data_IF_178784680655
#
_entry.id   IF_178784680655
#
_cell.length_a   1.000
_cell.length_b   1.000
_cell.length_c   1.000
_cell.angle_alpha   90.00
_cell.angle_beta   90.00
_cell.angle_gamma   90.00
#
_symmetry.space_group_name_H-M   'P 1'
#
loop_
_entity.id
_entity.type
_entity.pdbx_description
1 polymer ?
#
# COMPACT_ATOMS: atom_id res chain seq x y z
N UNK A 1 4.31 -5.78 20.77
CA UNK A 1 3.53 -6.28 19.96
C UNK A 1 3.85 -5.67 18.90
N UNK A 2 4.27 -4.21 18.13
CA UNK A 2 4.94 -3.85 17.00
C UNK A 2 6.23 -4.71 16.38
N UNK A 3 7.04 -4.74 17.79
CA UNK A 3 8.29 -5.35 16.93
C UNK A 3 8.27 -6.67 16.60
N UNK A 4 7.62 -7.12 17.31
CA UNK A 4 7.25 -9.00 16.86
C UNK A 4 6.30 -9.42 15.56
N UNK A 5 5.78 -8.14 15.19
CA UNK A 5 5.21 -7.62 14.19
C UNK A 5 6.17 -7.59 12.93
N UNK A 6 7.12 -6.72 13.06
CA UNK A 6 8.22 -6.53 12.27
C UNK A 6 8.58 -7.70 11.74
N UNK A 7 9.62 -8.40 13.23
CA UNK A 7 10.50 -9.63 12.90
C UNK A 7 9.51 -10.89 12.23
N UNK A 8 8.34 -10.85 12.41
CA UNK A 8 7.57 -11.52 11.68
C UNK A 8 7.38 -11.77 10.41
N UNK A 9 6.46 -10.16 10.24
CA UNK A 9 6.96 -9.90 8.68
C UNK A 9 7.89 -10.36 7.66
N UNK A 10 9.46 -9.73 8.37
CA UNK A 10 10.52 -9.65 7.74
C UNK A 10 10.60 -11.57 7.50
N UNK A 11 10.48 -12.40 8.37
CA UNK A 11 10.80 -13.69 8.68
C UNK A 11 9.83 -13.97 6.94
N UNK A 12 8.47 -13.83 6.63
CA UNK A 12 7.61 -14.51 5.93
C UNK A 12 7.93 -13.76 4.39
N UNK A 13 8.64 -12.57 4.57
CA UNK A 13 9.10 -12.28 3.48
C UNK A 13 10.22 -12.69 2.95
N UNK A 14 11.52 -12.87 3.79
CA UNK A 14 12.34 -13.47 3.02
C UNK A 14 12.03 -15.28 2.54
N UNK A 15 11.51 -15.59 3.12
CA UNK A 15 10.74 -17.19 3.14
C UNK A 15 10.23 -17.19 1.98
N UNK A 16 9.33 -16.44 1.47
CA UNK A 16 8.27 -16.16 0.44
C UNK A 16 9.07 -16.03 -0.95
N UNK A 17 10.21 -15.16 -0.66
CA UNK A 17 11.36 -14.67 -1.84
C UNK A 17 12.29 -15.64 -2.24
N UNK A 18 12.47 -17.03 -1.44
CA UNK A 18 13.51 -18.15 -1.31
C UNK A 18 14.74 -17.58 -1.20
N UNK A 19 14.81 -16.39 0.00
CA UNK A 19 16.02 -16.07 0.77
C UNK A 19 16.55 -17.45 1.48
N UNK A 20 18.01 -17.68 1.85
CA UNK A 20 18.18 -18.39 2.62
C UNK A 20 18.52 -17.83 3.72
N UNK A 21 17.50 -18.28 4.78
CA UNK A 21 17.28 -17.19 6.38
C UNK A 21 18.65 -18.70 7.57
N UNK A 22 19.94 -17.70 7.47
CA UNK A 22 20.60 -18.28 8.20
C UNK A 22 20.46 -18.42 10.00
N UNK A 23 19.87 -17.21 10.63
CA UNK A 23 19.49 -16.81 11.70
C UNK A 23 18.38 -16.64 12.02
N UNK A 24 17.26 -17.07 12.85
CA UNK A 24 16.11 -16.58 13.11
C UNK A 24 16.17 -16.33 14.69
N UNK A 25 16.25 -15.40 15.33
CA UNK A 25 15.99 -15.14 16.93
C UNK A 25 14.84 -14.06 17.18
N UNK A 26 14.38 -13.93 18.58
CA UNK A 26 13.62 -13.34 18.39
C UNK A 26 13.88 -11.87 18.31
N UNK A 27 13.82 -10.81 17.43
CA UNK A 27 14.23 -9.75 17.42
C UNK A 27 15.69 -9.39 16.54
N UNK A 28 15.90 -10.88 16.18
CA UNK A 28 16.91 -10.71 14.67
C UNK A 28 17.06 -12.12 14.24
N UNK A 29 16.93 -11.70 12.92
CA UNK A 29 17.39 -12.26 11.64
C UNK A 29 18.35 -12.02 10.86
N UNK A 30 19.49 -13.12 10.30
CA UNK A 30 20.38 -13.03 9.66
C UNK A 30 20.19 -13.57 8.13
N UNK A 31 19.51 -13.00 7.23
CA UNK A 31 19.54 -13.86 5.82
C UNK A 31 20.36 -13.53 4.75
N UNK A 32 20.42 -14.30 4.13
CA UNK A 32 21.63 -14.15 2.78
C UNK A 32 20.43 -13.86 1.67
N UNK A 33 20.99 -13.13 0.97
CA UNK A 33 19.69 -12.42 -0.18
C UNK A 33 19.45 -13.73 -1.17
N UNK A 34 19.00 -13.56 -2.44
CA UNK A 34 18.67 -13.89 -3.75
C UNK A 34 19.22 -12.39 -4.65
N UNK A 35 19.52 -13.06 -5.52
CA UNK A 35 20.27 -11.74 -6.51
C UNK A 35 19.10 -10.68 -6.94
N UNK A 36 17.66 -11.03 -7.18
CA UNK A 36 16.79 -10.04 -6.99
C UNK A 36 17.12 -9.11 -6.04
N UNK A 37 17.04 -9.41 -4.74
CA UNK A 37 16.84 -8.42 -3.70
C UNK A 37 18.02 -8.05 -3.39
N UNK A 38 19.33 -8.47 -3.64
CA UNK A 38 20.73 -8.21 -3.55
C UNK A 38 20.74 -6.88 -4.02
N UNK A 39 20.14 -6.87 -5.48
CA UNK A 39 19.71 -5.65 -6.52
C UNK A 39 19.23 -4.45 -6.09
N UNK A 40 17.80 -5.20 -5.29
CA UNK A 40 17.10 -4.04 -4.84
C UNK A 40 17.26 -3.60 -3.78
N UNK A 41 17.96 -4.47 -2.54
CA UNK A 41 17.73 -3.49 -1.59
C UNK A 41 19.38 -2.87 -1.65
N UNK A 42 20.43 -3.41 -2.09
CA UNK A 42 21.68 -2.70 -1.55
C UNK A 42 22.32 -2.22 -2.88
N UNK A 43 21.75 -1.72 -3.69
CA UNK A 43 22.14 -0.81 -4.96
C UNK A 43 23.57 -1.04 -5.43
N UNK A 44 23.90 -2.13 -5.83
CA UNK A 44 25.10 -2.01 -6.80
C UNK A 44 24.99 -2.60 -7.64
N UNK A 45 25.17 -1.99 -8.82
CA UNK A 45 24.53 -2.12 -10.15
C UNK A 45 25.61 -2.30 -10.68
N UNK A 46 26.79 -1.92 -10.68
CA UNK A 46 28.51 -1.71 -11.36
C UNK A 46 28.71 -3.15 -11.06
N UNK A 47 28.49 -3.77 -9.51
CA UNK A 47 29.08 -5.12 -8.99
C UNK A 47 28.39 -6.09 -10.30
N UNK A 48 27.19 -5.72 -10.11
CA UNK A 48 26.10 -6.73 -11.00
C UNK A 48 26.71 -6.70 -12.79
N UNK A 49 26.58 -5.75 -13.23
CA UNK A 49 27.49 -5.67 -14.64
C UNK A 49 28.83 -6.23 -14.62
N UNK A 50 29.86 -5.82 -13.69
CA UNK A 50 30.70 -6.55 -14.00
C UNK A 50 31.00 -8.03 -13.82
N UNK A 51 30.62 -8.75 -12.93
CA UNK A 51 30.01 -10.10 -12.91
C UNK A 51 29.29 -11.15 -14.10
N UNK A 52 28.25 -9.90 -14.82
CA UNK A 52 28.14 -10.46 -16.27
C UNK A 52 28.64 -10.42 -17.09
N UNK A 53 29.63 -9.26 -17.23
CA UNK A 53 30.56 -9.35 -18.01
C UNK A 53 31.78 -10.17 -17.90
N UNK A 54 32.33 -10.87 -16.74
CA UNK A 54 33.16 -11.43 -16.45
C UNK A 54 32.74 -13.41 -16.82
N UNK A 55 31.01 -13.31 -16.64
CA UNK A 55 30.55 -14.71 -17.02
C UNK A 55 30.48 -15.11 -15.65
N UNK A 56 31.21 -14.86 -14.73
CA UNK A 56 30.84 -15.61 -13.24
C UNK A 56 29.32 -15.36 -12.67
N UNK A 57 28.92 -16.18 -11.89
CA UNK A 57 27.79 -16.51 -10.79
C UNK A 57 28.06 -15.34 -9.64
N UNK A 58 27.54 -14.17 -9.31
CA UNK A 58 27.72 -12.81 -8.69
C UNK A 58 27.40 -13.78 -7.12
N UNK A 59 28.19 -13.29 -5.81
CA UNK A 59 28.28 -13.57 -4.84
C UNK A 59 27.19 -12.42 -3.71
N UNK A 60 26.14 -13.16 -2.98
CA UNK A 60 24.84 -12.36 -2.82
C UNK A 60 25.07 -11.88 -1.51
N UNK A 61 24.68 -10.37 -0.74
CA UNK A 61 25.11 -10.18 0.74
C UNK A 61 24.21 -10.98 1.56
N UNK A 62 24.85 -11.14 3.04
CA UNK A 62 24.53 -11.28 3.86
C UNK A 62 23.76 -10.15 4.90
N UNK A 63 22.55 -10.20 5.59
CA UNK A 63 22.10 -8.84 5.59
C UNK A 63 21.88 -9.59 7.19
N UNK A 64 22.16 -9.18 8.25
CA UNK A 64 21.51 -8.89 9.35
C UNK A 64 20.46 -7.81 10.22
N UNK A 65 19.36 -7.63 9.95
CA UNK A 65 18.02 -7.13 10.78
C UNK A 65 17.44 -7.50 12.21
N UNK A 66 17.79 -6.32 12.85
CA UNK A 66 17.47 -5.91 14.42
C UNK A 66 16.09 -5.49 14.48
N UNK A 67 14.87 -6.40 14.96
CA UNK A 67 13.77 -5.28 15.52
C UNK A 67 13.20 -5.65 16.86
N UNK A 68 14.41 -5.69 17.98
CA UNK A 68 14.01 -5.87 19.24
C UNK A 68 14.90 -4.53 19.83
N UNK A 69 14.83 -3.61 20.59
CA UNK A 69 15.74 -2.76 20.94
C UNK A 69 16.91 -3.32 21.91
N UNK A 70 16.61 -4.08 22.68
CA UNK A 70 16.93 -4.80 23.70
C UNK A 70 18.41 -5.64 23.28
N UNK A 71 18.47 -5.43 21.62
CA UNK A 71 19.26 -6.01 21.09
C UNK A 71 19.99 -5.12 20.11
N UNK A 72 20.21 -3.97 20.41
CA UNK A 72 20.86 -2.91 19.63
C UNK A 72 22.43 -3.02 19.78
N UNK A 73 23.06 -3.17 20.63
CA UNK A 73 24.06 -3.74 21.01
C UNK A 73 25.09 -4.99 19.88
N UNK A 74 24.17 -5.44 19.17
CA UNK A 74 24.53 -6.53 18.27
C UNK A 74 25.09 -6.24 16.91
N UNK A 75 26.21 -6.76 16.64
CA UNK A 75 26.17 -6.54 14.97
C UNK A 75 24.85 -6.67 14.10
N UNK A 76 24.28 -5.75 13.21
CA UNK A 76 22.92 -5.65 12.61
C UNK A 76 22.60 -4.14 12.47
N UNK A 77 21.62 -4.31 10.93
CA UNK A 77 20.71 -3.09 10.94
C UNK A 77 19.54 -2.91 11.58
N UNK A 78 19.72 -1.69 12.38
CA UNK A 78 18.34 -1.66 13.11
C UNK A 78 16.80 -1.11 12.29
N UNK A 79 15.99 -2.15 12.22
CA UNK A 79 14.99 -1.72 11.62
C UNK A 79 14.04 -1.38 13.31
N UNK A 80 12.56 -0.55 12.31
CA UNK A 80 11.62 0.24 12.84
C UNK A 80 10.77 0.44 11.34
N UNK A 81 9.66 0.82 12.08
CA UNK A 81 8.48 1.18 10.80
C UNK A 81 8.82 2.52 9.93
N UNK A 82 9.87 3.36 10.52
CA UNK A 82 10.31 4.26 9.81
C UNK A 82 11.53 4.28 9.08
N UNK A 83 11.59 3.25 9.29
CA UNK A 83 13.41 2.64 8.16
C UNK A 83 12.91 2.72 6.82
N UNK A 84 13.98 3.09 6.19
CA UNK A 84 14.07 3.53 4.85
C UNK A 84 13.96 1.89 4.10
N UNK A 85 14.72 1.30 5.17
CA UNK A 85 14.86 -0.34 4.25
C UNK A 85 13.69 -1.36 4.35
N UNK A 86 12.65 -0.67 5.71
CA UNK A 86 11.63 -1.02 5.85
C UNK A 86 10.52 -0.96 4.73
N UNK A 87 10.70 0.21 4.55
CA UNK A 87 9.80 1.07 3.17
C UNK A 87 10.15 0.52 1.82
N UNK A 88 11.45 0.23 1.69
CA UNK A 88 11.68 -0.55 0.41
C UNK A 88 11.01 -1.99 0.15
N UNK A 89 11.31 -2.64 1.48
CA UNK A 89 10.47 -3.53 1.04
C UNK A 89 8.88 -3.89 1.10
N UNK A 90 8.47 -3.20 2.06
CA UNK A 90 7.24 -2.51 1.41
C UNK A 90 6.73 -2.49 0.43
N UNK A 91 7.58 -1.80 -0.47
CA UNK A 91 7.04 -0.91 -1.77
C UNK A 91 7.40 -2.01 -2.68
N UNK A 92 8.57 -2.89 -2.60
CA UNK A 92 8.71 -4.15 -3.55
C UNK A 92 7.86 -5.03 -3.75
N UNK A 93 7.05 -5.45 -2.10
CA UNK A 93 6.33 -6.37 -2.18
C UNK A 93 4.93 -5.52 -2.83
N UNK A 94 4.34 -4.41 -2.92
CA UNK A 94 3.67 -4.11 -3.34
C UNK A 94 3.66 -3.98 -4.74
N UNK A 95 4.73 -3.94 -5.37
CA UNK A 95 4.91 -3.20 -6.73
C UNK A 95 4.86 -5.40 -7.53
N UNK A 96 5.42 -5.71 -6.46
CA UNK A 96 4.96 -7.78 -7.07
C UNK A 96 3.72 -7.86 -7.00
N UNK A 97 3.01 -7.74 -5.87
CA UNK A 97 2.38 -8.21 -5.42
C UNK A 97 0.68 -7.38 -6.09
N UNK A 98 0.95 -6.65 -7.14
CA UNK A 98 -0.62 -5.83 -7.57
C UNK A 98 -1.77 -6.50 -7.98
N UNK A 99 -1.56 -7.70 -8.76
CA UNK A 99 -2.50 -8.08 -9.32
C UNK A 99 -2.36 -10.01 -9.23
N UNK A 100 -3.05 -10.91 -8.62
CA UNK A 100 -3.35 -11.93 -9.09
C UNK A 100 -4.56 -12.65 -9.46
N UNK A 101 -4.51 -13.76 -9.83
CA UNK A 101 -5.51 -14.39 -9.99
C UNK A 101 -5.42 -16.18 -9.35
N UNK A 102 -6.21 -16.55 -8.67
CA UNK A 102 -6.33 -17.58 -8.07
C UNK A 102 -7.15 -18.33 -7.84
N UNK A 103 -7.55 -19.58 -7.68
CA UNK A 103 -8.41 -20.73 -7.59
C UNK A 103 -9.11 -21.37 -6.37
N UNK A 104 -9.66 -21.12 -5.79
CA UNK A 104 -9.95 -22.39 -4.87
C UNK A 104 -9.95 -23.46 -4.91
N UNK A 105 -9.10 -24.17 -3.64
CA UNK A 105 -8.61 -26.05 -4.05
C UNK A 105 -9.87 -26.50 -3.60
N UNK A 106 -11.26 -26.34 -4.07
CA UNK A 106 -12.73 -27.09 -3.46
C UNK A 106 -13.02 -27.80 -4.37
N UNK A 107 -12.27 -29.25 -4.50
CA UNK A 107 -12.66 -30.80 -5.05
C UNK A 107 -13.10 -30.19 -6.82
N UNK A 108 -14.33 -31.16 -7.25
CA UNK A 108 -14.95 -30.90 -8.36
C UNK A 108 -16.42 -29.81 -8.61
N UNK A 109 -15.70 -28.70 -8.57
CA UNK A 109 -17.05 -27.91 -8.97
C UNK A 109 -16.49 -26.56 -9.82
N UNK A 110 -17.54 -26.04 -9.98
CA UNK A 110 -17.81 -25.09 -10.68
C UNK A 110 -17.12 -23.76 -10.00
N UNK A 111 -16.14 -22.76 -10.52
CA UNK A 111 -15.68 -21.80 -9.88
C UNK A 111 -16.03 -20.24 -10.19
N UNK A 112 -17.11 -19.90 -10.28
CA UNK A 112 -17.35 -18.60 -10.35
C UNK A 112 -16.15 -17.49 -9.91
N UNK A 113 -16.09 -16.30 -11.05
CA UNK A 113 -15.55 -15.22 -10.78
C UNK A 113 -15.54 -13.95 -9.86
N UNK A 114 -14.75 -13.85 -9.38
CA UNK A 114 -14.64 -12.79 -8.14
C UNK A 114 -13.65 -11.61 -8.41
N UNK A 115 -14.08 -10.31 -8.53
CA UNK A 115 -13.26 -9.21 -8.73
C UNK A 115 -12.87 -8.54 -7.45
N UNK A 116 -11.69 -9.17 -6.68
CA UNK A 116 -11.17 -8.11 -5.39
C UNK A 116 -10.79 -6.85 -5.65
N UNK A 117 -10.94 -6.21 -4.96
CA UNK A 117 -10.25 -4.81 -5.09
C UNK A 117 -9.93 -4.38 -3.37
N UNK A 118 -8.41 -4.21 -3.08
CA UNK A 118 -7.96 -3.62 -1.86
C UNK A 118 -7.68 -2.42 -2.15
N UNK A 119 -8.69 -1.17 -1.58
CA UNK A 119 -8.68 0.21 -1.46
C UNK A 119 -8.24 0.70 -0.24
N UNK A 120 -7.70 1.76 -0.50
CA UNK A 120 -7.18 3.01 1.23
C UNK A 120 -7.76 4.36 0.43
N UNK A 121 -8.38 4.96 1.37
CA UNK A 121 -9.35 5.65 1.55
C UNK A 121 -8.16 6.88 2.31
N UNK A 122 -7.35 7.85 1.87
CA UNK A 122 -6.69 8.31 2.65
C UNK A 122 -7.65 10.14 2.68
N UNK A 123 -8.05 10.32 4.07
CA UNK A 123 -8.49 12.37 4.24
C UNK A 123 -7.51 13.00 4.74
N UNK A 124 -7.52 13.77 3.96
CA UNK A 124 -6.23 14.78 4.20
C UNK A 124 -6.81 15.95 4.91
N UNK A 125 -6.41 16.62 6.07
CA UNK A 125 -7.03 17.73 6.68
C UNK A 125 -6.09 18.16 7.65
N UNK A 126 -6.67 18.74 8.85
CA UNK A 126 -5.86 18.90 9.86
C UNK A 126 -5.34 17.69 10.37
N UNK A 127 -5.97 16.77 10.19
CA UNK A 127 -5.59 15.49 10.63
C UNK A 127 -5.54 14.48 9.10
N UNK A 128 -4.58 13.33 9.28
CA UNK A 128 -4.38 12.76 8.24
C UNK A 128 -5.35 11.04 9.24
N UNK A 129 -6.26 10.70 8.24
CA UNK A 129 -7.24 9.53 8.51
C UNK A 129 -7.02 8.52 7.23
N UNK A 130 -6.58 7.10 7.65
CA UNK A 130 -6.28 6.39 6.53
C UNK A 130 -7.99 4.98 6.58
N UNK A 131 -8.42 5.26 6.04
CA UNK A 131 -9.52 3.69 5.87
C UNK A 131 -9.15 2.94 4.70
N UNK A 132 -8.85 1.68 4.90
CA UNK A 132 -8.85 0.38 4.06
C UNK A 132 -9.90 -0.25 3.60
N UNK A 133 -10.93 -0.43 2.67
CA UNK A 133 -11.79 -1.17 2.27
C UNK A 133 -11.26 -2.44 1.66
N UNK A 134 -12.12 -3.45 1.92
CA UNK A 134 -11.89 -4.63 1.01
C UNK A 134 -12.81 -5.20 0.27
N UNK A 135 -13.39 -5.11 -1.10
CA UNK A 135 -14.29 -5.08 -1.89
C UNK A 135 -14.18 -5.91 -3.30
N UNK A 136 -15.02 -7.45 -2.59
CA UNK A 136 -15.01 -8.50 -3.54
C UNK A 136 -16.58 -8.09 -4.37
N UNK A 137 -16.30 -8.15 -5.35
CA UNK A 137 -17.56 -8.13 -6.51
C UNK A 137 -17.69 -9.51 -7.53
N UNK A 138 -18.65 -9.45 -7.45
CA UNK A 138 -19.19 -11.51 -8.20
C UNK A 138 -19.63 -11.03 -9.66
N UNK A 139 -18.73 -11.26 -10.73
CA UNK A 139 -18.48 -11.13 -11.79
C UNK A 139 -19.84 -11.46 -12.76
N UNK A 140 -20.50 -12.36 -12.17
CA UNK A 140 -21.97 -13.09 -12.63
C UNK A 140 -22.80 -12.27 -12.44
N UNK A 141 -22.96 -11.88 -11.31
CA UNK A 141 -24.90 -11.73 -10.91
C UNK A 141 -24.37 -9.76 -10.81
N UNK A 142 -23.27 -9.19 -10.09
CA UNK A 142 -22.72 -8.34 -9.75
C UNK A 142 -22.55 -7.96 -8.16
N UNK A 143 -23.26 -8.94 -7.64
CA UNK A 143 -22.81 -8.37 -6.20
C UNK A 143 -21.66 -8.03 -5.57
N UNK A 144 -21.86 -7.28 -4.41
CA UNK A 144 -20.55 -6.89 -3.64
C UNK A 144 -20.36 -7.24 -2.51
N UNK A 145 -19.71 -7.69 -1.72
CA UNK A 145 -19.39 -7.97 -0.30
C UNK A 145 -18.23 -7.28 -0.09
N UNK A 146 -18.49 -6.69 1.31
CA UNK A 146 -17.23 -6.11 1.90
C UNK A 146 -16.01 -6.71 2.72
N UNK A 147 -15.10 -6.39 3.36
CA UNK A 147 -14.49 -6.75 4.06
C UNK A 147 -13.55 -8.51 3.44
N UNK A 148 -13.49 -8.43 1.97
CA UNK A 148 -13.49 -10.03 1.18
C UNK A 148 -12.36 -10.46 1.78
N UNK A 149 -11.23 -9.40 2.11
CA UNK A 149 -9.94 -10.40 2.49
C UNK A 149 -9.87 -10.61 3.24
N UNK A 150 -10.72 -10.68 4.50
CA UNK A 150 -11.03 -11.59 5.89
C UNK A 150 -11.56 -12.97 5.84
N UNK A 151 -12.55 -12.86 4.48
CA UNK A 151 -12.65 -14.19 4.13
C UNK A 151 -11.87 -14.57 3.32
N UNK A 152 -11.50 -14.38 2.64
CA UNK A 152 -10.41 -14.98 1.89
C UNK A 152 -9.56 -15.64 2.73
N UNK A 153 -8.94 -15.01 3.75
CA UNK A 153 -7.94 -15.58 4.48
C UNK A 153 -8.04 -17.18 5.14
N UNK A 154 -9.43 -17.52 5.11
CA UNK A 154 -9.59 -18.67 5.62
C UNK A 154 -10.08 -19.70 4.06
N UNK A 155 -9.52 -19.48 3.55
CA UNK A 155 -9.49 -20.33 1.85
C UNK A 155 -8.30 -20.47 1.42
N UNK A 156 -7.74 -21.84 1.05
CA UNK A 156 -6.73 -22.83 0.47
C UNK A 156 -7.01 -22.33 -1.08
N UNK A 157 -5.68 -21.60 -1.51
CA UNK A 157 -6.13 -20.90 -3.34
C UNK A 157 -4.72 -21.77 -3.74
N UNK A 158 -4.75 -21.76 -5.08
CA UNK A 158 -3.47 -21.70 -5.85
C UNK A 158 -3.78 -21.34 -7.15
N UNK A 159 -2.98 -21.00 -7.58
CA UNK A 159 -2.67 -20.26 -8.90
C UNK A 159 -2.79 -21.35 -10.51
N UNK A 160 -3.09 -22.65 -9.82
CA UNK A 160 -3.42 -23.32 -10.55
C UNK A 160 -4.95 -23.63 -10.63
N UNK A 161 -5.64 -23.99 -11.52
CA UNK A 161 -6.93 -24.65 -11.88
C UNK A 161 -7.03 -26.03 -10.93
N UNK A 162 -7.34 -26.33 -9.64
CA UNK A 162 -7.71 -28.12 -9.32
C UNK A 162 -8.81 -29.11 -10.73
N UNK A 163 -7.90 -30.36 -9.68
CA UNK A 163 -7.97 -30.95 -10.89
C UNK A 163 -9.61 -31.80 -10.85
N UNK A 164 -10.47 -31.61 -12.52
CA UNK A 164 -12.22 -31.36 -12.44
C UNK A 164 -12.78 -30.22 -11.81
N UNK A 165 -11.76 -29.41 -11.64
CA UNK A 165 -13.23 -27.86 -12.09
C UNK A 165 -13.28 -27.26 -13.32
N UNK A 166 -13.95 -26.16 -13.08
CA UNK A 166 -13.88 -25.71 -14.20
C UNK A 166 -14.01 -24.18 -13.78
N UNK A 167 -13.73 -23.13 -14.63
CA UNK A 167 -14.09 -21.35 -14.23
C UNK A 167 -14.98 -21.61 -14.78
N UNK A 168 -16.13 -20.44 -14.62
CA UNK A 168 -17.22 -20.04 -15.70
C UNK A 168 -16.83 -18.78 -16.08
N UNK A 169 -17.59 -18.52 -17.31
CA UNK A 169 -17.01 -17.18 -17.86
C UNK A 169 -17.82 -15.95 -17.01
N UNK A 170 -17.28 -14.84 -16.83
CA UNK A 170 -17.86 -13.63 -16.28
C UNK A 170 -18.32 -12.70 -17.18
N UNK A 171 -19.47 -12.44 -16.49
CA UNK A 171 -20.75 -11.73 -17.68
C UNK A 171 -20.66 -10.28 -17.44
N UNK A 172 -19.76 -9.71 -16.65
CA UNK A 172 -19.42 -8.67 -16.34
C UNK A 172 -18.10 -8.44 -16.70
N UNK A 173 -17.66 -7.65 -17.30
CA UNK A 173 -16.42 -7.67 -17.46
C UNK A 173 -15.53 -6.65 -16.73
N UNK A 174 -14.27 -6.68 -16.70
CA UNK A 174 -13.51 -5.97 -15.49
C UNK A 174 -13.43 -4.59 -15.31
N UNK A 175 -13.49 -3.99 -16.70
CA UNK A 175 -13.81 -2.86 -16.67
C UNK A 175 -15.15 -1.87 -16.01
N UNK A 176 -16.43 -2.65 -16.25
CA UNK A 176 -17.73 -2.46 -16.04
C UNK A 176 -17.53 -2.84 -14.24
N UNK A 177 -16.78 -3.82 -13.92
CA UNK A 177 -16.98 -3.96 -12.03
C UNK A 177 -16.08 -3.07 -11.60
N UNK A 178 -15.29 -2.37 -12.43
CA UNK A 178 -14.49 -1.09 -11.67
C UNK A 178 -15.37 -0.01 -11.18
N UNK A 179 -16.14 0.20 -12.35
CA UNK A 179 -16.70 1.42 -12.60
C UNK A 179 -18.17 1.35 -11.33
N UNK A 180 -18.65 0.32 -11.25
CA UNK A 180 -19.75 -0.21 -9.93
C UNK A 180 -18.78 -0.23 -8.96
N UNK A 181 -17.84 0.14 -8.58
CA UNK A 181 -16.85 -0.28 -7.29
C UNK A 181 -16.58 1.19 -6.93
N UNK A 182 -16.26 1.68 -7.87
CA UNK A 182 -16.08 3.32 -8.35
C UNK A 182 -17.33 4.17 -7.75
N UNK A 183 -18.26 4.20 -8.60
CA UNK A 183 -19.62 4.44 -8.18
C UNK A 183 -20.02 4.80 -6.73
N UNK A 184 -19.66 2.90 -6.23
CA UNK A 184 -20.49 2.68 -4.63
C UNK A 184 -19.26 3.45 -4.05
N UNK A 185 -18.02 4.09 -3.88
CA UNK A 185 -17.16 4.38 -3.37
C UNK A 185 -17.54 5.90 -3.16
N UNK A 186 -17.76 6.91 -4.60
CA UNK A 186 -18.88 8.05 -4.79
C UNK A 186 -19.56 8.40 -3.53
N UNK A 187 -20.53 7.29 -3.94
CA UNK A 187 -21.48 6.90 -3.05
C UNK A 187 -21.17 7.17 -1.38
N UNK A 188 -20.63 6.22 -0.94
CA UNK A 188 -19.98 5.53 0.59
C UNK A 188 -19.35 7.44 0.85
N UNK A 189 -18.67 8.04 0.17
CA UNK A 189 -17.78 9.13 0.73
C UNK A 189 -18.79 10.45 0.67
N UNK A 190 -20.23 10.26 0.00
CA UNK A 190 -20.72 11.49 -0.11
C UNK A 190 -21.85 11.32 1.26
N UNK A 191 -22.01 9.95 1.79
CA UNK A 191 -22.72 9.50 2.60
C UNK A 191 -22.27 10.04 4.14
N UNK A 192 -20.62 9.99 4.22
CA UNK A 192 -20.06 10.77 5.30
C UNK A 192 -20.44 11.68 5.39
N UNK A 193 -19.53 12.06 6.99
CA UNK A 193 -19.96 13.61 7.62
C UNK A 193 -18.61 14.59 6.96
N UNK A 194 -19.16 15.51 6.49
CA UNK A 194 -18.14 16.66 5.90
C UNK A 194 -17.46 17.02 7.28
N UNK A 195 -17.64 17.17 8.25
CA UNK A 195 -17.56 17.78 9.34
C UNK A 195 -15.86 18.28 9.58
N UNK A 196 -15.09 17.50 9.00
CA UNK A 196 -13.64 17.36 8.94
C UNK A 196 -13.30 18.69 8.10
N UNK A 197 -13.31 18.19 6.88
CA UNK A 197 -13.78 19.16 5.99
C UNK A 197 -13.57 20.25 6.29
N UNK A 198 -14.76 21.11 6.84
CA UNK A 198 -15.54 22.28 7.13
C UNK A 198 -14.18 22.77 8.47
N UNK A 199 -13.67 21.42 9.00
CA UNK A 199 -12.59 22.25 10.34
C UNK A 199 -11.50 22.61 9.65
N UNK A 200 -11.43 21.74 8.46
CA UNK A 200 -9.23 22.27 7.85
C UNK A 200 -9.88 23.33 6.75
N UNK A 201 -11.09 23.82 6.22
CA UNK A 201 -11.45 25.05 5.65
C UNK A 201 -11.37 26.21 6.57
N UNK A 202 -11.91 26.08 7.76
CA UNK A 202 -11.42 27.37 8.74
C UNK A 202 -10.63 27.39 9.30
N UNK A 203 -9.61 26.67 9.76
CA UNK A 203 -8.44 26.36 9.86
C UNK A 203 -7.43 27.11 8.55
N UNK A 204 -7.73 26.39 7.59
CA UNK A 204 -6.99 27.40 6.44
C UNK A 204 -7.09 28.78 6.23
N UNK A 205 -8.30 29.03 6.15
CA UNK A 205 -8.74 30.67 6.61
C UNK A 205 -7.63 31.51 8.34
N UNK A 206 -8.18 31.09 8.72
CA UNK A 206 -7.26 31.57 10.08
C UNK A 206 -5.40 31.36 9.52
N UNK A 207 -4.98 30.64 9.13
CA UNK A 207 -3.48 30.63 8.70
C UNK A 207 -3.18 31.80 7.74
N UNK A 208 -4.17 31.58 6.87
CA UNK A 208 -4.30 32.85 5.90
C UNK A 208 -4.39 34.01 6.10
N UNK A 209 -5.12 34.30 6.94
CA UNK A 209 -5.20 35.62 7.79
C UNK A 209 -4.14 36.09 8.27
N UNK A 210 -3.31 35.01 8.84
CA UNK A 210 -2.22 35.39 9.93
C UNK A 210 -1.05 35.55 9.25
N UNK A 211 -1.08 34.80 8.15
CA UNK A 211 0.02 34.97 6.67
C UNK A 211 0.23 36.23 6.00
N UNK A 212 -1.14 36.87 5.91
CA UNK A 212 -1.84 37.87 5.05
C UNK A 212 -1.32 39.30 6.08
N UNK A 213 -1.40 39.13 7.52
CA UNK A 213 -1.33 40.29 8.19
C UNK A 213 0.24 40.84 8.21
N UNK A 214 0.88 39.25 8.50
CA UNK A 214 2.35 39.46 8.03
C UNK A 214 3.01 39.79 7.15
N UNK A 215 2.75 39.52 5.97
CA UNK A 215 2.76 40.04 4.88
C UNK A 215 2.56 41.61 4.48
N UNK A 216 1.45 42.16 4.98
CA UNK A 216 0.80 43.52 4.79
C UNK A 216 1.94 44.41 5.85
N UNK A 217 2.77 43.93 7.05
CA UNK A 217 3.09 44.53 7.44
C UNK A 217 4.51 45.13 6.98
N UNK A 218 5.04 43.72 6.27
CA UNK A 218 6.45 44.01 6.03
C UNK A 218 6.93 44.48 4.35
N UNK A 219 5.20 44.78 3.53
CA UNK A 219 5.28 45.55 2.33
C UNK A 219 5.01 46.83 2.86
N UNK A 220 4.35 47.19 3.48
CA UNK A 220 4.32 48.58 3.93
C UNK A 220 5.73 49.29 4.38
N UNK A 221 6.76 48.51 4.73
CA UNK A 221 8.23 49.07 5.26
C UNK A 221 9.57 48.38 3.72
N UNK A 222 9.00 47.96 2.93
CA UNK A 222 9.75 47.76 1.88
C UNK A 222 10.09 48.61 0.69
N UNK A 223 11.04 48.91 0.47
CA UNK A 223 11.42 49.29 -1.24
C UNK A 223 10.68 48.02 -2.21
N UNK A 224 10.54 49.28 -4.14
CA UNK A 224 9.72 48.65 -4.55
C UNK A 224 10.03 46.98 -5.24
N UNK A 225 11.57 47.11 -5.17
CA UNK A 225 12.30 45.95 -5.80
C UNK A 225 12.29 44.70 -4.87
N UNK A 226 12.03 45.35 -3.61
CA UNK A 226 11.66 44.53 -2.00
C UNK A 226 10.52 43.67 -2.29
N UNK A 227 9.37 44.32 -2.51
CA UNK A 227 7.91 43.87 -2.84
C UNK A 227 7.66 43.19 -3.49
N UNK A 228 8.52 42.56 -4.86
CA UNK A 228 8.31 42.31 -5.98
C UNK A 228 8.60 40.36 -5.73
N UNK A 229 9.84 40.60 -4.86
CA UNK A 229 10.54 39.59 -4.08
C UNK A 229 9.15 38.83 -2.74
N UNK A 230 9.45 39.66 -2.09
CA UNK A 230 7.41 39.61 -0.87
C UNK A 230 6.88 38.89 -1.52
N UNK A 231 6.19 39.15 -2.55
CA UNK A 231 5.18 38.66 -3.59
C UNK A 231 5.16 37.26 -4.13
N UNK A 232 6.37 37.12 -4.61
CA UNK A 232 6.35 35.72 -4.86
C UNK A 232 6.88 34.89 -3.99
N UNK A 233 7.57 34.83 -2.73
CA UNK A 233 7.33 34.11 -1.57
C UNK A 233 5.87 34.07 -1.02
N UNK A 234 5.57 35.27 -0.80
CA UNK A 234 3.87 34.86 -0.38
C UNK A 234 2.81 34.30 -1.12
N UNK A 235 3.17 34.07 -2.37
CA UNK A 235 2.56 33.36 -3.13
C UNK A 235 2.45 31.39 -3.10
N UNK A 236 4.28 31.74 -2.70
CA UNK A 236 4.89 30.50 -2.77
C UNK A 236 4.61 29.70 -1.23
N UNK A 237 4.29 30.87 -0.19
CA UNK A 237 3.66 30.25 1.16
C UNK A 237 2.29 29.92 1.09
N UNK A 238 1.23 30.50 0.06
CA UNK A 238 -0.05 30.04 0.43
C UNK A 238 -0.23 28.74 -0.59
N UNK A 239 0.75 28.88 -1.73
CA UNK A 239 0.53 27.35 -2.41
C UNK A 239 1.09 26.09 -1.63
N UNK A 240 1.81 26.43 -0.39
CA UNK A 240 2.31 25.52 0.83
C UNK A 240 1.51 25.21 1.88
N UNK A 241 0.29 26.74 2.30
CA UNK A 241 -0.76 25.98 2.92
C UNK A 241 -1.78 25.37 2.24
N UNK A 242 -1.80 25.62 1.43
CA UNK A 242 -3.30 24.89 0.21
C UNK A 242 -2.83 23.63 0.31
N UNK A 243 -1.84 22.82 0.11
CA UNK A 243 -1.62 21.81 -0.40
C UNK A 243 -1.50 21.20 1.08
N UNK A 244 -1.03 21.44 1.99
CA UNK A 244 -1.20 21.32 3.58
C UNK A 244 -2.32 21.18 4.17
N UNK A 245 -3.28 22.09 4.24
CA UNK A 245 -4.25 22.77 4.99
C UNK A 245 -5.87 21.95 4.39
N UNK A 246 -5.82 22.50 3.05
CA UNK A 246 -7.15 22.22 2.04
C UNK A 246 -7.48 20.95 2.21
N UNK A 247 -8.35 20.29 2.31
CA UNK A 247 -8.81 18.71 2.49
C UNK A 247 -9.04 18.14 1.56
N UNK A 248 -8.43 17.27 1.17
CA UNK A 248 -7.95 16.42 -0.16
C UNK A 248 -8.73 15.09 0.52
N UNK A 249 -9.49 14.23 -0.23
CA UNK A 249 -9.73 12.69 -0.19
C UNK A 249 -8.72 12.08 -1.49
N UNK A 250 -7.64 10.99 -0.93
CA UNK A 250 -7.39 10.46 -2.09
C UNK A 250 -7.57 8.81 -2.12
N UNK A 251 -8.00 8.46 -3.05
CA UNK A 251 -8.39 6.78 -2.95
C UNK A 251 -7.30 6.34 -4.09
N UNK A 252 -6.82 5.39 -3.04
CA UNK A 252 -5.69 4.65 -4.04
C UNK A 252 -6.19 2.70 -3.49
N UNK A 253 -5.70 2.55 -4.75
CA UNK A 253 -5.97 1.00 -5.18
C UNK A 253 -4.69 0.28 -4.65
N UNK A 254 -4.55 -0.60 -3.58
CA UNK A 254 -3.43 -1.17 -2.98
C UNK A 254 -3.24 -2.39 -4.02
N UNK A 255 -3.99 -3.65 -4.01
CA UNK A 255 -3.97 -4.50 -4.71
C UNK A 255 -5.17 -4.91 -5.30
N UNK A 256 -5.58 -6.04 -6.88
CA UNK A 256 -6.64 -6.26 -6.77
C UNK A 256 -6.30 -7.56 -7.24
N UNK A 257 -7.35 -8.62 -7.67
CA UNK A 257 -6.68 -10.30 -8.11
C UNK A 257 -8.51 -10.11 -8.59
N UNK A 258 -8.38 -12.08 -9.17
CA UNK A 258 -9.54 -12.60 -9.43
C UNK A 258 -9.51 -13.93 -8.75
N UNK A 259 -10.19 -13.99 -7.93
CA UNK A 259 -10.74 -15.30 -7.01
C UNK A 259 -11.48 -15.88 -7.89
N UNK A 260 -11.05 -17.02 -8.02
CA UNK A 260 -12.38 -18.24 -8.97
C UNK A 260 -13.03 -19.04 -7.52
N UNK A 261 -14.12 -18.70 -6.70
CA UNK A 261 -14.37 -19.56 -5.83
C UNK A 261 -15.51 -20.28 -6.13
N UNK A 262 -15.74 -21.68 -5.53
CA UNK A 262 -16.69 -22.60 -5.54
C UNK A 262 -17.93 -21.93 -5.29
N UNK A 263 -19.51 -22.43 -5.90
CA UNK A 263 -20.19 -22.17 -5.65
C UNK A 263 -21.22 -22.06 -3.89
N UNK A 264 -20.31 -23.11 -3.19
CA UNK A 264 -20.58 -23.23 -1.90
C UNK A 264 -20.31 -21.90 -1.40
N UNK A 265 -18.89 -21.52 -1.48
CA UNK A 265 -18.38 -20.53 -0.68
C UNK A 265 -18.73 -19.04 -1.25
N UNK A 266 -19.31 -19.25 -2.25
CA UNK A 266 -19.60 -17.62 -3.43
C UNK A 266 -21.14 -17.11 -1.69
N UNK A 267 -21.89 -18.62 -2.16
CA UNK A 267 -22.66 -18.23 -1.62
C UNK A 267 -22.99 -18.40 0.13
N UNK A 268 -22.43 -18.49 0.42
CA UNK A 268 -21.57 -18.37 1.99
C UNK A 268 -21.12 -17.00 2.53
N UNK A 269 -20.39 -16.00 1.16
CA UNK A 269 -20.26 -14.88 0.89
C UNK A 269 -21.11 -13.80 1.34
N UNK A 270 -22.21 -13.87 0.25
CA UNK A 270 -23.73 -13.18 0.01
C UNK A 270 -24.79 -13.47 0.93
N UNK A 271 -24.34 -14.63 1.51
CA UNK A 271 -25.64 -14.76 2.39
C UNK A 271 -25.44 -14.21 4.22
N UNK A 272 -24.45 -13.47 4.28
CA UNK A 272 -23.56 -12.56 5.34
C UNK A 272 -23.81 -11.41 5.17
#
# INVERSE_FOLDING_TARGET
>A
MEQQAIHNYLHNFFSLNQCEIKESRQGKITVKLNEELDRLLLNRPFYWEYIKKIGQEGETATLTFISSPSMRHEEGEWIHFGSPRLHQIFNSQLAQGRYTMLYEQAGQTALNPWLVNNIMISYKGRQKKDEILSIGLHLINGTMVFNFMELLKKISFSSVIPDYSYTISPIVRIPSAFNRINNYLQHYLSEQEDDWAKEAYEHFDKEKEILNHFYESYTETASDDEKELLKERYENEVDHLEKRLLPEIQIKIINGGLFYLSETTSNQFIGK
#
